data_IF_102180739535
#
_entry.id   IF_102180739535
#
_cell.length_a   1.000
_cell.length_b   1.000
_cell.length_c   1.000
_cell.angle_alpha   90.00
_cell.angle_beta   90.00
_cell.angle_gamma   90.00
#
_symmetry.space_group_name_H-M   'P 1'
#
loop_
_entity.id
_entity.type
_entity.pdbx_description
1 polymer ?
#
# COMPACT_ATOMS: atom_id res chain seq x y z
N UNK A 1 1.61 12.41 15.90
CA UNK A 1 2.63 12.42 17.23
C UNK A 1 4.04 11.41 16.36
N UNK A 2 4.74 12.43 16.69
CA UNK A 2 6.14 11.93 16.28
C UNK A 2 7.08 10.43 16.94
N UNK A 3 6.84 9.78 15.97
CA UNK A 3 7.54 8.50 16.09
C UNK A 3 9.02 7.88 15.90
N UNK A 4 9.66 9.26 15.24
CA UNK A 4 10.73 9.29 14.42
C UNK A 4 12.31 8.61 15.83
N UNK A 5 12.15 9.16 16.98
CA UNK A 5 13.17 8.55 18.10
C UNK A 5 12.92 7.27 17.97
N UNK A 6 11.46 6.26 18.06
CA UNK A 6 11.50 4.83 18.13
C UNK A 6 12.17 3.92 16.78
N UNK A 7 12.01 4.76 15.64
CA UNK A 7 13.19 4.48 14.15
C UNK A 7 14.48 5.02 14.32
N UNK A 8 14.76 5.65 15.23
CA UNK A 8 16.09 6.24 15.21
C UNK A 8 16.94 4.92 16.36
N UNK A 9 15.86 5.07 17.44
CA UNK A 9 16.82 3.74 18.36
C UNK A 9 16.52 2.26 17.79
N UNK A 10 15.67 2.09 16.65
CA UNK A 10 15.79 0.58 15.49
C UNK A 10 17.21 0.60 15.27
N UNK A 11 17.56 1.56 14.36
CA UNK A 11 18.49 2.01 13.75
C UNK A 11 20.05 1.88 14.55
N UNK A 12 19.90 2.36 15.82
CA UNK A 12 21.03 2.26 17.04
C UNK A 12 21.62 0.70 17.50
N UNK A 13 20.27 -0.10 17.16
CA UNK A 13 20.69 -1.15 17.45
C UNK A 13 20.67 -2.18 17.16
N UNK A 14 20.31 -1.69 15.87
CA UNK A 14 20.15 -2.60 14.31
C UNK A 14 19.37 -3.74 14.30
N UNK A 15 18.00 -3.41 14.58
CA UNK A 15 16.78 -3.65 15.10
C UNK A 15 16.08 -3.06 13.67
N UNK A 16 15.66 -4.59 12.98
CA UNK A 16 14.49 -4.29 11.95
C UNK A 16 12.92 -4.38 12.31
N UNK A 17 12.34 -3.70 12.70
CA UNK A 17 11.12 -3.55 12.83
C UNK A 17 10.06 -4.28 12.28
N UNK A 18 9.14 -5.14 12.95
CA UNK A 18 8.16 -6.06 12.60
C UNK A 18 6.92 -5.58 13.26
N UNK A 19 5.98 -5.85 12.37
CA UNK A 19 4.41 -5.69 12.64
C UNK A 19 3.85 -6.61 12.65
N UNK A 20 3.14 -7.25 13.61
CA UNK A 20 1.97 -8.10 13.87
C UNK A 20 1.19 -7.81 14.78
N UNK A 21 -0.23 -7.65 14.12
CA UNK A 21 -1.47 -6.85 14.46
C UNK A 21 -2.61 -7.09 13.88
N UNK A 22 -3.60 -8.06 14.40
CA UNK A 22 -4.73 -8.26 13.88
C UNK A 22 -5.59 -6.99 13.88
N UNK A 23 -6.43 -7.08 13.03
CA UNK A 23 -7.63 -5.83 13.03
C UNK A 23 -9.22 -6.47 13.26
N UNK A 24 -9.03 -7.92 14.06
CA UNK A 24 -9.82 -8.54 14.39
C UNK A 24 -10.81 -7.36 15.60
N UNK A 25 -11.92 -7.38 15.71
CA UNK A 25 -12.97 -6.38 16.44
C UNK A 25 -12.99 -4.93 16.32
N UNK A 26 -12.47 -4.90 15.49
CA UNK A 26 -12.37 -3.38 14.66
C UNK A 26 -13.04 -2.83 13.51
N UNK A 27 -13.66 -1.87 13.49
CA UNK A 27 -13.86 -1.41 11.85
C UNK A 27 -14.84 -2.66 11.76
N UNK A 28 -15.11 -2.65 10.38
CA UNK A 28 -16.11 -3.79 9.55
C UNK A 28 -15.85 -5.30 10.11
N UNK A 29 -14.74 -5.42 10.88
CA UNK A 29 -14.38 -6.90 11.19
C UNK A 29 -15.00 -7.54 12.61
N UNK A 30 -16.46 -7.00 12.70
CA UNK A 30 -17.02 -7.18 14.16
C UNK A 30 -18.55 -7.99 14.10
N UNK A 31 -18.17 -9.23 13.43
CA UNK A 31 -19.42 -10.24 12.98
C UNK A 31 -19.61 -10.88 14.66
N UNK A 32 -20.30 -10.92 15.09
CA UNK A 32 -20.36 -11.16 16.62
C UNK A 32 -20.73 -13.17 16.34
N UNK A 33 -21.30 -13.67 15.21
CA UNK A 33 -21.48 -14.92 15.30
C UNK A 33 -20.20 -15.25 13.94
N UNK A 34 -19.82 -14.96 12.80
CA UNK A 34 -18.88 -15.56 12.21
C UNK A 34 -17.05 -15.11 12.27
N UNK A 35 -16.12 -16.24 13.19
CA UNK A 35 -14.95 -16.25 13.07
C UNK A 35 -14.46 -15.75 11.82
N UNK A 36 -14.75 -16.51 10.56
CA UNK A 36 -13.80 -16.04 9.54
C UNK A 36 -14.18 -14.46 8.83
N UNK A 37 -15.26 -14.09 9.09
CA UNK A 37 -15.70 -12.64 8.29
C UNK A 37 -14.47 -11.79 8.77
N UNK A 38 -14.53 -12.28 10.26
CA UNK A 38 -13.74 -11.40 11.37
C UNK A 38 -11.77 -11.64 11.11
N UNK A 39 -11.64 -12.90 10.63
CA UNK A 39 -10.37 -12.85 10.74
C UNK A 39 -9.73 -13.03 9.15
N UNK A 40 -10.49 -13.49 8.20
CA UNK A 40 -9.99 -13.85 6.62
C UNK A 40 -9.67 -12.23 6.41
N UNK A 41 -7.90 -11.80 5.94
CA UNK A 41 -7.58 -10.62 5.60
C UNK A 41 -7.20 -9.54 6.89
N UNK A 42 -7.70 -10.04 7.82
CA UNK A 42 -7.35 -9.21 9.37
C UNK A 42 -5.91 -8.86 9.60
N UNK A 43 -5.13 -9.43 9.30
CA UNK A 43 -3.45 -8.96 9.41
C UNK A 43 -3.44 -8.34 8.50
N UNK A 44 -3.57 -8.32 7.08
CA UNK A 44 -3.25 -7.23 5.69
C UNK A 44 -3.67 -5.81 5.67
N UNK A 45 -5.20 -6.07 6.05
CA UNK A 45 -5.81 -4.67 6.63
C UNK A 45 -5.14 -4.03 7.99
N UNK A 46 -4.18 -4.39 8.93
CA UNK A 46 -3.88 -3.96 9.85
C UNK A 46 -2.35 -3.40 9.28
N UNK A 47 -2.27 -4.31 8.63
CA UNK A 47 -0.26 -3.97 7.54
C UNK A 47 -0.32 -2.97 6.90
N UNK A 48 -1.40 -2.90 6.01
CA UNK A 48 -1.53 -1.83 5.17
C UNK A 48 -1.47 -0.74 5.88
N UNK A 49 -2.88 -0.64 6.59
CA UNK A 49 -2.59 0.64 7.45
C UNK A 49 -1.46 1.00 7.97
N UNK A 50 -0.90 0.30 9.04
CA UNK A 50 0.43 0.41 9.25
C UNK A 50 1.84 0.78 8.11
N UNK A 51 1.83 0.16 6.94
CA UNK A 51 2.57 0.64 5.71
C UNK A 51 2.39 1.81 4.89
N UNK A 52 1.27 1.95 4.76
CA UNK A 52 0.81 3.68 4.37
C UNK A 52 1.14 4.37 5.20
N UNK A 53 0.87 4.33 6.84
CA UNK A 53 1.59 5.23 7.55
C UNK A 53 2.58 5.58 7.69
N UNK A 54 3.71 4.63 7.25
CA UNK A 54 5.18 4.83 7.16
C UNK A 54 5.97 5.31 6.22
N UNK A 55 4.87 4.95 4.69
CA UNK A 55 5.49 5.48 3.83
C UNK A 55 5.19 7.26 3.30
N UNK A 56 3.36 7.22 3.60
CA UNK A 56 3.06 8.88 3.41
C UNK A 56 3.78 9.86 4.12
N UNK A 57 3.82 8.80 5.97
CA UNK A 57 4.50 9.47 6.59
C UNK A 57 6.16 9.84 6.49
N UNK A 58 6.63 9.59 4.95
CA UNK A 58 8.14 9.58 5.25
C UNK A 58 9.11 9.32 5.49
N UNK A 59 8.62 7.83 6.55
CA UNK A 59 9.44 7.23 7.11
C UNK A 59 10.38 6.32 6.31
N UNK A 60 9.95 5.86 5.41
CA UNK A 60 11.39 5.09 4.29
C UNK A 60 11.77 5.99 3.75
N UNK A 61 11.77 7.27 3.38
CA UNK A 61 12.77 8.14 3.34
C UNK A 61 13.80 9.09 3.90
N UNK A 62 13.43 8.80 5.88
CA UNK A 62 14.22 9.81 6.71
C UNK A 62 15.03 8.59 7.36
N UNK A 63 14.50 7.52 6.82
CA UNK A 63 15.48 6.01 7.38
C UNK A 63 15.65 5.54 6.43
N UNK A 64 16.08 5.46 5.61
CA UNK A 64 16.19 4.85 3.85
C UNK A 64 17.20 3.68 4.40
N UNK A 65 17.88 3.24 5.35
CA UNK A 65 18.82 2.54 6.07
C UNK A 65 17.73 1.40 6.38
N UNK A 66 17.13 1.65 7.21
CA UNK A 66 16.20 1.05 7.96
C UNK A 66 14.91 -0.02 7.04
N UNK A 67 15.12 -1.21 7.31
CA UNK A 67 13.78 -2.49 7.04
C UNK A 67 12.45 -2.61 7.46
N UNK A 68 11.54 -2.83 7.54
CA UNK A 68 10.28 -2.96 8.21
C UNK A 68 9.45 -4.09 7.53
N UNK A 69 8.78 -5.05 8.06
CA UNK A 69 8.21 -6.31 8.16
C UNK A 69 7.18 -6.09 8.94
N UNK A 70 5.94 -6.66 8.11
CA UNK A 70 4.65 -6.80 8.36
C UNK A 70 4.16 -8.11 7.80
N UNK A 71 3.76 -9.27 9.51
CA UNK A 71 3.84 -10.40 9.71
C UNK A 71 1.98 -10.46 9.24
N UNK A 72 2.58 -11.94 8.16
CA UNK A 72 1.09 -12.78 8.45
C UNK A 72 -0.07 -12.20 7.63
N UNK A 73 0.30 -11.27 6.59
CA UNK A 73 -0.91 -10.67 6.04
C UNK A 73 -0.45 -11.35 4.37
N UNK A 74 -0.01 -11.75 4.19
CA UNK A 74 0.43 -11.62 2.46
C UNK A 74 0.96 -10.96 1.69
N UNK A 75 1.23 -11.55 0.81
CA UNK A 75 2.22 -10.01 -0.10
C UNK A 75 1.02 -9.67 -1.55
N UNK A 76 0.11 -10.15 -1.27
CA UNK A 76 -0.95 -9.80 -2.36
C UNK A 76 -1.48 -8.36 -1.63
N UNK A 77 -1.57 -7.89 -0.67
CA UNK A 77 -2.38 -6.68 -0.35
C UNK A 77 -0.99 -5.58 -0.66
N UNK A 78 0.35 -6.09 -0.39
CA UNK A 78 1.24 -5.11 -0.93
C UNK A 78 1.66 -4.79 -2.45
N UNK A 79 1.26 -5.94 -3.44
CA UNK A 79 1.34 -5.35 -4.85
C UNK A 79 -0.10 -4.06 -4.92
N UNK A 80 -0.93 -4.74 -4.37
CA UNK A 80 -1.95 -3.62 -4.52
C UNK A 80 -1.70 -2.31 -4.13
N UNK A 81 -1.55 -2.33 -2.78
CA UNK A 81 -0.66 -1.19 -2.09
C UNK A 81 0.40 -0.06 -2.83
N UNK A 82 1.47 -0.80 -3.31
CA UNK A 82 2.52 -0.60 -4.06
C UNK A 82 2.13 -0.07 -5.52
N UNK A 83 1.06 -0.37 -6.55
CA UNK A 83 0.50 0.01 -7.57
C UNK A 83 -0.51 1.32 -7.07
N UNK A 84 -1.36 0.71 -5.91
CA UNK A 84 -2.28 2.29 -5.44
C UNK A 84 -1.54 3.61 -5.47
N UNK A 85 -0.38 3.56 -4.67
CA UNK A 85 0.37 4.47 -4.07
C UNK A 85 0.93 5.19 -5.68
N UNK A 86 1.47 4.88 -6.67
CA UNK A 86 1.83 5.18 -7.80
C UNK A 86 1.35 5.51 -8.56
N UNK A 87 -0.57 5.24 -8.50
CA UNK A 87 -1.48 5.57 -9.50
C UNK A 87 -1.88 6.79 -8.68
N UNK A 88 -2.03 6.79 -7.46
CA UNK A 88 -2.35 7.70 -6.69
C UNK A 88 -1.74 9.11 -6.72
N UNK A 89 -0.25 8.91 -6.51
CA UNK A 89 0.87 9.95 -6.25
C UNK A 89 0.64 10.95 -7.81
N UNK A 90 0.34 10.07 -8.99
CA UNK A 90 -0.23 10.84 -10.18
C UNK A 90 -1.13 11.73 -10.16
N UNK A 91 -2.35 11.83 -9.48
CA UNK A 91 -3.44 12.56 -8.88
C UNK A 91 -3.49 13.39 -7.70
N UNK A 92 -2.41 13.27 -6.99
CA UNK A 92 -2.25 13.70 -5.40
C UNK A 92 -1.09 14.50 -4.68
N UNK A 93 -0.14 14.24 -6.15
CA UNK A 93 0.94 15.22 -5.69
C UNK A 93 0.60 16.73 -5.91
N UNK A 94 1.65 17.56 -5.80
CA UNK A 94 1.25 19.17 -5.49
C UNK A 94 0.95 19.49 -7.34
N UNK A 95 1.82 19.26 -8.47
CA UNK A 95 1.73 19.58 -9.83
C UNK A 95 0.28 18.80 -10.12
N UNK A 96 -0.32 17.75 -9.37
CA UNK A 96 -1.43 16.88 -9.85
C UNK A 96 -2.71 17.38 -9.23
N UNK A 97 -2.18 18.26 -8.58
CA UNK A 97 -3.26 19.06 -7.65
C UNK A 97 -3.69 20.47 -8.18
N UNK A 98 -3.15 20.91 -8.81
CA UNK A 98 -3.13 22.25 -9.46
C UNK A 98 -4.21 22.19 -10.38
N UNK A 99 -3.66 20.88 -11.56
CA UNK A 99 -4.83 20.48 -12.70
C UNK A 99 -5.90 19.87 -11.93
N UNK A 100 -6.41 19.69 -10.70
CA UNK A 100 -7.93 19.13 -10.21
C UNK A 100 -8.09 20.55 -9.33
N UNK A 101 -8.00 21.48 -9.49
CA UNK A 101 -8.17 22.98 -8.58
C UNK A 101 -9.29 23.54 -8.67
N UNK A 102 -10.77 23.29 -8.02
CA UNK A 102 -12.37 23.36 -8.35
C UNK A 102 -11.59 25.16 -9.10
N UNK A 103 -11.11 26.09 -7.79
CA UNK A 103 -11.25 27.41 -8.39
C UNK A 103 -10.39 27.60 -10.47
N UNK A 104 -9.80 26.87 -10.17
CA UNK A 104 -9.66 26.69 -12.08
C UNK A 104 -10.54 26.91 -13.33
N UNK A 105 -11.97 25.92 -12.21
CA UNK A 105 -13.13 25.66 -13.59
C UNK A 105 -13.64 26.71 -14.14
N UNK A 106 -13.26 27.02 -15.34
CA UNK A 106 -14.11 27.60 -16.51
C UNK A 106 -15.43 27.92 -16.87
N UNK A 107 -16.12 28.62 -15.80
CA UNK A 107 -17.72 29.00 -15.55
C UNK A 107 -18.52 28.50 -16.92
N UNK A 108 -17.84 29.89 -17.78
CA UNK A 108 -17.72 30.57 -18.82
C UNK A 108 -18.09 29.04 -20.02
N UNK A 109 -16.99 28.39 -20.09
CA UNK A 109 -17.10 27.48 -20.95
C UNK A 109 -17.70 26.47 -20.86
N UNK A 110 -17.89 26.17 -19.27
CA UNK A 110 -18.95 25.18 -18.81
C UNK A 110 -20.20 24.98 -19.19
N UNK A 111 -20.85 26.60 -19.39
CA UNK A 111 -21.89 27.20 -19.60
C UNK A 111 -22.61 26.98 -20.97
N UNK A 112 -20.99 27.11 -21.75
CA UNK A 112 -21.71 27.15 -23.39
C UNK A 112 -21.46 25.71 -23.53
N UNK A 113 -21.18 24.91 -23.26
CA UNK A 113 -20.99 23.46 -23.89
C UNK A 113 -21.94 22.84 -23.45
N UNK A 114 -22.76 23.37 -22.28
CA UNK A 114 -24.03 22.54 -21.52
C UNK A 114 -25.16 23.34 -22.39
N UNK A 115 -24.94 24.58 -23.07
CA UNK A 115 -26.18 24.86 -23.93
C UNK A 115 -26.25 24.35 -25.66
N UNK A 116 -24.65 23.60 -25.77
CA UNK A 116 -24.37 23.06 -27.17
C UNK A 116 -24.93 22.02 -27.00
N UNK A 117 -24.38 21.09 -26.35
CA UNK A 117 -24.73 19.45 -26.05
C UNK A 117 -25.72 19.08 -25.06
N UNK A 118 -25.80 19.56 -24.07
CA UNK A 118 -26.72 19.67 -22.76
C UNK A 118 -28.53 19.47 -23.72
N UNK A 119 -29.15 18.54 -22.36
CA UNK A 119 -30.27 18.77 -22.26
C UNK A 119 -30.84 20.04 -21.48
N UNK A 120 -32.76 20.40 -21.46
CA UNK A 120 -32.58 21.52 -20.51
C UNK A 120 -32.41 21.01 -19.02
N UNK A 121 -32.32 20.32 -18.41
CA UNK A 121 -32.16 19.97 -17.28
C UNK A 121 -30.72 19.98 -16.89
N UNK A 122 -29.80 19.88 -17.92
CA UNK A 122 -28.38 19.84 -17.75
C UNK A 122 -27.87 21.84 -17.85
N UNK A 123 -28.35 22.03 -18.85
CA UNK A 123 -28.44 23.82 -18.55
C UNK A 123 -28.41 24.49 -17.47
N UNK A 124 -29.82 23.82 -16.92
CA UNK A 124 -30.48 24.31 -15.63
C UNK A 124 -29.43 23.91 -14.14
N UNK A 125 -28.95 22.61 -14.01
CA UNK A 125 -28.16 22.80 -13.12
C UNK A 125 -26.89 23.53 -13.08
N UNK A 126 -26.14 23.30 -14.63
CA UNK A 126 -24.81 24.57 -15.06
C UNK A 126 -25.11 25.91 -14.15
N UNK A 127 -26.14 26.87 -14.34
CA UNK A 127 -26.75 27.64 -14.53
C UNK A 127 -27.34 28.20 -12.62
N UNK A 128 -27.51 27.12 -12.33
CA UNK A 128 -27.87 27.39 -10.60
C UNK A 128 -26.48 27.41 -10.14
N UNK A 129 -25.50 27.04 -10.78
CA UNK A 129 -24.22 26.71 -9.92
C UNK A 129 -24.27 25.80 -8.87
N UNK A 130 -25.50 24.58 -8.50
CA UNK A 130 -25.57 23.70 -7.68
C UNK A 130 -25.05 22.40 -8.10
N UNK A 131 -23.62 22.01 -6.64
CA UNK A 131 -22.97 20.82 -7.25
C UNK A 131 -21.64 21.32 -8.00
N UNK A 132 -21.50 22.66 -8.51
CA UNK A 132 -20.39 23.03 -8.91
C UNK A 132 -19.40 23.55 -7.36
N UNK A 133 -18.55 23.18 -6.98
CA UNK A 133 -17.49 23.52 -6.27
C UNK A 133 -16.32 24.32 -7.39
N UNK A 134 -16.34 25.94 -6.97
CA UNK A 134 -15.21 26.49 -7.39
C UNK A 134 -14.62 27.15 -6.12
N UNK A 135 -14.28 26.70 -5.05
CA UNK A 135 -13.66 27.68 -3.81
C UNK A 135 -12.64 26.15 -3.57
N UNK A 136 -11.06 26.98 -3.55
CA UNK A 136 -10.10 26.55 -2.84
C UNK A 136 -10.00 26.50 -1.85
N UNK A 137 -10.49 26.71 -0.61
CA UNK A 137 -10.02 27.30 0.72
C UNK A 137 -10.06 26.94 2.08
N UNK A 138 -9.34 27.53 3.01
CA UNK A 138 -9.11 26.76 4.40
C UNK A 138 -10.07 25.72 4.73
N UNK A 139 -11.61 26.62 4.53
CA UNK A 139 -13.31 25.68 4.51
C UNK A 139 -13.26 24.50 3.63
N UNK A 140 -12.44 24.68 2.53
CA UNK A 140 -12.57 23.05 1.86
C UNK A 140 -11.19 22.03 2.32
N UNK A 141 -10.24 22.47 2.35
CA UNK A 141 -9.23 21.59 2.92
C UNK A 141 -9.02 21.44 4.10
N UNK A 142 -9.72 21.64 5.08
CA UNK A 142 -9.76 21.32 6.65
C UNK A 142 -8.06 22.46 7.40
N UNK A 143 -8.10 23.35 6.78
CA UNK A 143 -6.85 24.41 7.14
C UNK A 143 -5.85 23.70 6.73
N UNK A 144 -5.27 22.76 5.92
CA UNK A 144 -4.33 22.20 5.66
C UNK A 144 -3.47 23.45 4.42
N UNK A 145 -2.22 23.44 4.64
CA UNK A 145 -1.33 24.58 4.42
C UNK A 145 -0.31 23.87 3.26
N UNK A 146 -0.21 22.37 3.05
CA UNK A 146 0.30 21.28 2.31
C UNK A 146 -0.93 20.72 2.01
N UNK A 147 -1.40 20.37 0.59
CA UNK A 147 -2.33 19.50 -0.01
C UNK A 147 -1.86 18.30 -0.52
N UNK A 148 -0.68 18.17 -1.15
CA UNK A 148 0.45 16.91 -1.41
C UNK A 148 0.24 16.19 0.04
N UNK A 149 -0.45 15.25 -0.64
CA UNK A 149 -0.64 13.75 0.20
C UNK A 149 0.81 12.75 0.54
N UNK A 150 1.69 13.38 -0.57
CA UNK A 150 3.34 12.33 -0.35
C UNK A 150 3.96 13.67 -0.04
N UNK A 151 4.19 14.82 0.19
CA UNK A 151 4.77 15.75 0.57
C UNK A 151 6.31 15.55 1.19
N UNK A 152 5.80 14.75 2.73
CA UNK A 152 6.84 13.60 3.47
C UNK A 152 7.49 12.84 2.86
N UNK A 153 7.15 12.25 1.68
CA UNK A 153 8.05 11.70 0.86
C UNK A 153 9.34 12.00 0.06
N UNK A 154 8.87 13.55 -0.49
CA UNK A 154 9.59 14.33 -1.59
C UNK A 154 10.11 13.22 -2.64
N UNK A 155 9.03 12.79 -3.45
CA UNK A 155 8.93 11.94 -4.82
C UNK A 155 8.99 13.47 -6.07
N UNK A 156 9.69 13.11 -6.57
CA UNK A 156 10.43 13.43 -7.73
C UNK A 156 9.95 13.02 -8.93
N UNK A 157 9.95 11.77 -8.95
CA UNK A 157 9.31 11.45 -9.95
C UNK A 157 8.69 9.61 -9.88
N UNK A 158 7.68 9.27 -10.57
CA UNK A 158 6.73 8.14 -10.14
C UNK A 158 7.91 6.92 -9.78
N UNK A 159 8.81 6.66 -10.15
CA UNK A 159 9.92 5.48 -10.18
C UNK A 159 10.52 6.18 -8.69
N UNK A 160 10.27 6.99 -8.18
CA UNK A 160 11.24 7.06 -6.68
C UNK A 160 10.15 6.24 -5.64
N UNK A 161 8.98 6.18 -5.92
CA UNK A 161 8.21 5.02 -5.12
C UNK A 161 9.04 3.45 -4.49
N UNK A 162 9.10 3.09 -6.04
CA UNK A 162 9.97 1.75 -6.11
C UNK A 162 10.87 1.59 -4.81
N UNK A 163 12.13 3.15 -5.06
CA UNK A 163 13.11 2.84 -3.83
C UNK A 163 12.51 2.96 -2.48
N UNK A 164 11.35 4.22 -2.03
CA UNK A 164 10.79 4.44 -1.16
C UNK A 164 10.27 3.03 -0.23
N UNK A 165 9.39 2.09 -1.28
CA UNK A 165 8.63 1.40 -0.94
C UNK A 165 9.52 -0.42 -1.07
N UNK A 166 9.94 -0.78 -1.85
CA UNK A 166 10.35 -2.15 -2.35
C UNK A 166 11.57 -2.53 -1.66
N UNK A 167 12.40 -1.68 -1.74
CA UNK A 167 13.49 -1.29 -0.90
C UNK A 167 13.81 -1.72 0.71
N UNK A 168 12.70 -0.94 1.25
CA UNK A 168 12.85 -1.67 2.65
C UNK A 168 11.26 -2.13 3.23
N UNK A 169 10.57 -2.18 2.41
CA UNK A 169 9.29 -3.10 3.06
C UNK A 169 9.03 -4.30 2.70
N UNK A 170 9.07 -5.28 3.24
CA UNK A 170 9.00 -6.58 3.41
C UNK A 170 7.85 -7.44 4.08
N UNK A 171 7.26 -8.50 3.61
CA UNK A 171 5.98 -8.95 3.82
C UNK A 171 5.89 -10.42 3.71
N UNK A 172 5.61 -10.55 4.83
CA UNK A 172 5.29 -11.92 6.03
C UNK A 172 3.96 -12.97 5.48
N UNK A 173 4.76 -13.98 4.40
CA UNK A 173 3.51 -14.88 3.24
C UNK A 173 3.77 -16.08 4.40
N UNK A 174 2.80 -17.07 4.61
CA UNK A 174 2.46 -18.63 4.79
C UNK A 174 3.19 -18.93 3.21
N UNK A 175 3.21 -20.58 3.58
CA UNK A 175 4.10 -21.16 2.80
C UNK A 175 3.23 -21.76 1.66
N UNK A 176 1.79 -21.99 1.70
CA UNK A 176 0.85 -22.48 0.83
C UNK A 176 -0.09 -21.34 -0.16
N UNK A 177 0.31 -19.81 0.38
CA UNK A 177 -0.05 -18.82 -0.27
C UNK A 177 0.28 -18.65 -1.89
N UNK A 178 -0.83 -19.00 -2.66
CA UNK A 178 -0.59 -18.82 -4.24
C UNK A 178 -0.37 -17.13 -4.61
N UNK A 179 -0.56 -16.52 -4.08
CA UNK A 179 -0.79 -15.20 -4.08
C UNK A 179 1.09 -14.57 -4.03
N UNK A 180 2.21 -15.34 -3.35
CA UNK A 180 3.18 -15.26 -3.35
C UNK A 180 3.63 -14.76 -4.24
N UNK A 181 3.21 -15.63 -5.14
CA UNK A 181 3.85 -15.33 -7.18
C UNK A 181 3.64 -13.56 -7.38
N UNK A 182 2.75 -13.28 -7.11
CA UNK A 182 2.48 -11.87 -7.48
C UNK A 182 3.71 -10.40 -6.90
N UNK A 183 4.29 -11.57 -5.69
CA UNK A 183 5.79 -10.55 -5.98
C UNK A 183 6.43 -10.60 -6.31
N UNK A 184 6.54 -12.07 -7.29
CA UNK A 184 7.33 -12.18 -8.24
C UNK A 184 7.21 -11.96 -9.88
N UNK A 185 6.02 -11.27 -10.02
CA UNK A 185 5.64 -10.75 -11.32
C UNK A 185 5.81 -9.29 -11.72
N UNK A 186 6.97 -9.42 -11.61
CA UNK A 186 7.43 -7.75 -12.64
C UNK A 186 7.23 -7.41 -13.39
N UNK A 187 6.33 -7.99 -14.46
CA UNK A 187 5.61 -7.84 -16.02
C UNK A 187 4.23 -7.13 -14.98
N UNK A 188 3.90 -7.41 -14.23
CA UNK A 188 2.33 -6.77 -13.21
C UNK A 188 2.87 -5.53 -12.45
N UNK A 189 3.82 -5.90 -11.66
CA UNK A 189 4.43 -4.81 -10.88
C UNK A 189 4.83 -3.26 -11.44
N UNK A 190 4.10 -2.71 -11.29
CA UNK A 190 4.83 -1.08 -11.84
C UNK A 190 6.40 -1.05 -11.66
N UNK A 191 7.44 -0.65 -12.43
CA UNK A 191 8.53 -0.53 -12.50
C UNK A 191 9.49 -1.44 -12.35
N UNK A 192 8.99 -2.70 -13.21
CA UNK A 192 9.55 -4.10 -12.83
C UNK A 192 9.71 -4.54 -11.40
N UNK A 193 9.30 -4.18 -10.63
CA UNK A 193 9.39 -4.34 -9.25
C UNK A 193 9.44 -5.92 -8.87
N UNK A 194 9.85 -6.44 -7.90
CA UNK A 194 9.98 -7.68 -7.37
C UNK A 194 9.91 -7.18 -5.96
N UNK A 195 8.89 -7.18 -5.51
CA UNK A 195 8.21 -6.98 -3.70
C UNK A 195 9.05 -7.98 -2.98
N UNK A 196 9.37 -7.53 -1.78
CA UNK A 196 9.89 -8.35 -0.97
C UNK A 196 9.18 -9.73 0.22
N UNK A 197 9.30 -10.77 0.00
CA UNK A 197 8.71 -11.71 0.78
C UNK A 197 9.36 -12.24 1.91
N UNK A 198 8.84 -12.52 3.12
CA UNK A 198 9.20 -13.14 4.04
C UNK A 198 8.46 -14.73 4.26
N UNK A 199 9.00 -15.66 4.28
CA UNK A 199 8.57 -16.87 4.77
C UNK A 199 8.21 -16.91 6.20
N UNK A 200 6.80 -17.32 6.06
CA UNK A 200 6.54 -17.34 7.25
C UNK A 200 5.94 -19.02 7.29
N UNK A 201 6.44 -19.69 8.38
CA UNK A 201 6.23 -21.13 8.15
C UNK A 201 5.02 -21.39 9.48
N UNK A 202 4.44 -20.46 9.87
CA UNK A 202 2.89 -20.49 10.64
C UNK A 202 3.09 -22.18 11.87
N UNK A 203 4.71 -22.60 12.10
CA UNK A 203 4.63 -23.69 13.22
C UNK A 203 3.97 -23.64 14.34
N UNK A 204 2.77 -24.42 14.89
CA UNK A 204 2.11 -23.80 16.07
C UNK A 204 1.15 -23.14 15.65
N UNK A 205 0.10 -22.54 14.34
CA UNK A 205 -0.66 -22.28 14.25
C UNK A 205 -1.52 -23.29 14.07
N UNK A 206 -2.85 -23.02 13.73
CA UNK A 206 -4.39 -23.94 13.37
C UNK A 206 -4.34 -24.75 11.88
N UNK A 207 -3.61 -23.88 11.11
CA UNK A 207 -3.30 -23.92 9.43
C UNK A 207 -2.56 -25.22 9.50
N UNK A 208 -1.21 -25.38 10.00
CA UNK A 208 0.15 -26.08 9.94
C UNK A 208 0.04 -27.24 11.06
N UNK A 209 -0.50 -28.51 10.23
CA UNK A 209 -1.28 -29.38 11.20
C UNK A 209 0.79 -30.91 11.09
N UNK A 210 1.39 -30.52 9.84
CA UNK A 210 2.63 -30.87 10.30
C UNK A 210 3.86 -30.31 9.59
N UNK A 211 4.20 -30.31 10.56
CA UNK A 211 5.62 -29.23 10.63
C UNK A 211 6.68 -29.45 9.11
N UNK A 212 6.45 -31.17 8.98
CA UNK A 212 7.40 -31.54 7.74
C UNK A 212 6.58 -31.26 6.58
N UNK A 213 5.31 -30.29 6.35
CA UNK A 213 4.64 -30.27 5.08
C UNK A 213 4.86 -28.65 4.57
N UNK A 214 5.39 -27.67 5.60
CA UNK A 214 5.28 -26.43 5.32
C UNK A 214 6.32 -25.87 4.39
N UNK A 215 7.88 -26.43 4.27
CA UNK A 215 8.74 -26.15 3.08
C UNK A 215 7.95 -27.05 1.85
N UNK A 216 8.20 -28.33 1.35
CA UNK A 216 7.22 -28.76 0.54
C UNK A 216 5.99 -27.66 -0.20
N UNK A 217 5.32 -27.34 0.74
CA UNK A 217 3.93 -26.65 0.28
C UNK A 217 4.41 -25.37 -0.83
N UNK A 218 5.42 -24.73 -0.27
CA UNK A 218 5.60 -23.77 -0.38
C UNK A 218 6.65 -23.63 -1.87
N UNK A 219 7.50 -24.99 -2.01
CA UNK A 219 7.93 -25.03 -3.16
C UNK A 219 6.61 -25.40 -4.07
N UNK A 220 5.68 -25.92 -3.84
CA UNK A 220 4.12 -26.27 -4.42
C UNK A 220 4.50 -24.90 -6.16
N UNK A 221 4.58 -23.70 -5.11
CA UNK A 221 4.70 -22.46 -5.98
C UNK A 221 5.45 -22.79 -7.60
N UNK A 222 6.91 -23.38 -7.06
CA UNK A 222 7.51 -23.94 -8.11
C UNK A 222 7.50 -24.93 -9.06
N UNK A 223 6.52 -25.95 -8.30
CA UNK A 223 5.57 -27.41 -9.06
C UNK A 223 4.23 -26.83 -10.23
N UNK A 224 3.88 -26.05 -9.99
CA UNK A 224 2.74 -25.58 -10.36
C UNK A 224 3.61 -24.37 -11.60
N UNK A 225 4.34 -24.01 -11.95
CA UNK A 225 4.78 -23.14 -12.52
C UNK A 225 4.74 -21.39 -12.20
N UNK A 226 4.09 -21.47 -11.53
CA UNK A 226 3.88 -19.80 -10.47
C UNK A 226 5.33 -19.08 -10.72
N UNK A 227 6.20 -19.57 -9.96
CA UNK A 227 7.25 -18.90 -9.52
C UNK A 227 8.31 -19.48 -9.86
N UNK A 228 10.60 -19.36 -10.08
CA UNK A 228 11.05 -19.69 -10.44
C UNK A 228 11.81 -20.27 -9.19
N UNK A 229 12.38 -21.40 -9.64
CA UNK A 229 13.88 -21.87 -8.85
C UNK A 229 14.77 -20.66 -7.69
N UNK A 230 14.52 -20.09 -8.37
CA UNK A 230 15.34 -18.40 -8.11
C UNK A 230 14.13 -17.72 -7.50
N UNK A 231 13.18 -17.37 -7.52
CA UNK A 231 12.02 -16.50 -6.99
C UNK A 231 11.89 -17.09 -5.39
N UNK A 232 12.10 -18.28 -5.52
CA UNK A 232 12.02 -19.55 -4.32
C UNK A 232 13.08 -19.66 -3.46
N UNK A 233 14.13 -19.77 -3.90
CA UNK A 233 15.27 -18.71 -3.13
C UNK A 233 15.50 -18.00 -2.74
N UNK A 234 14.91 -16.97 -3.21
CA UNK A 234 14.35 -15.08 -2.14
C UNK A 234 13.39 -15.61 -1.10
N UNK A 235 12.83 -15.93 -1.76
CA UNK A 235 11.14 -16.16 -0.76
C UNK A 235 11.32 -16.88 0.56
N UNK A 236 12.31 -17.98 1.07
CA UNK A 236 12.63 -19.26 1.72
C UNK A 236 13.93 -18.36 2.28
N UNK A 237 15.11 -17.71 1.52
CA UNK A 237 16.25 -17.63 2.07
C UNK A 237 16.76 -16.35 2.06
N UNK A 238 17.05 -15.56 0.67
CA UNK A 238 17.92 -14.44 0.75
C UNK A 238 16.85 -13.19 0.96
N UNK A 239 15.22 -13.26 0.85
CA UNK A 239 14.85 -11.86 1.59
C UNK A 239 14.44 -11.84 2.75
N UNK A 240 14.63 -12.82 3.44
CA UNK A 240 14.98 -12.82 5.09
C UNK A 240 16.60 -12.70 5.58
N UNK A 241 17.62 -13.54 5.05
CA UNK A 241 18.75 -12.73 5.06
C UNK A 241 19.04 -11.36 4.93
N UNK A 242 18.60 -10.86 4.24
CA UNK A 242 18.38 -9.31 3.47
C UNK A 242 18.26 -8.81 4.79
N UNK A 243 16.53 -9.20 5.24
CA UNK A 243 15.83 -7.95 6.68
C UNK A 243 16.60 -8.81 7.55
N UNK A 244 17.10 -9.31 7.87
CA UNK A 244 17.67 -9.91 9.44
C UNK A 244 18.88 -9.84 9.30
N UNK A 245 19.93 -10.13 8.67
CA UNK A 245 21.16 -10.27 8.31
C UNK A 245 22.18 -8.74 8.28
#
# INVERSE_FOLDING_TARGET
HDYDPVWQKCRELGVSPTFHRGSRGKALRVSPTNFCYNHIGHFAAASEATCKALFLGGVSRRFSDLNFGFLEGGVGFACLLYADLIGHWQIRNGEALEYTDPAQLDLTELTELAERYGGPEMIDAVRSGKGISTRNGAETTGGLTELDDYSACEITEAADIKTLFVDRFYFGCEADDATNAWAFNTKNNPFDAEIKTLFGSDVGHFDVQDMAGVLPEAYELVEDEKITDDHFSHFVFENPVRFWG
#
